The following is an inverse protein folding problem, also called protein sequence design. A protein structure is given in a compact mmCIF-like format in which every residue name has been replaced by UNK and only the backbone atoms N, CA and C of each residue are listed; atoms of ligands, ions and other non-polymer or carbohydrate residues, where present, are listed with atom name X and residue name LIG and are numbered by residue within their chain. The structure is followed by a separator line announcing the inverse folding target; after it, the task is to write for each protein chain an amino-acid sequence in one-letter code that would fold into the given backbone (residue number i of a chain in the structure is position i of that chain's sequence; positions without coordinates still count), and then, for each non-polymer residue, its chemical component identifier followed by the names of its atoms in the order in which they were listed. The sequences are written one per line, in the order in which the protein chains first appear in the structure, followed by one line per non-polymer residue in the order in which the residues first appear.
data_IF_071121924809
#
_entry.id   IF_071121924809
#
_cell.length_a   1.000
_cell.length_b   1.000
_cell.length_c   1.000
_cell.angle_alpha   90.00
_cell.angle_beta   90.00
_cell.angle_gamma   90.00
#
_symmetry.space_group_name_H-M   'P 1'
#
loop_
_entity.id
_entity.type
_entity.pdbx_description
1 polymer ?
#
# COMPACT_ATOMS: atom_id res chain seq x y z
N UNK A 1 -6.97 3.65 40.03
CA UNK A 1 -7.45 4.42 39.55
C UNK A 1 -7.39 2.97 38.10
N UNK A 2 -8.04 2.13 37.53
CA UNK A 2 -7.70 1.94 36.21
C UNK A 2 -7.92 2.68 35.58
N UNK A 3 -7.39 3.29 34.56
CA UNK A 3 -7.25 3.31 32.89
C UNK A 3 -7.84 2.67 32.55
N UNK A 4 -9.04 2.63 32.09
CA UNK A 4 -10.16 1.91 31.18
C UNK A 4 -9.33 1.67 30.00
N UNK A 5 -8.35 0.12 29.30
CA UNK A 5 -7.64 0.45 28.22
C UNK A 5 -8.73 0.75 26.89
N UNK A 6 -8.49 1.68 26.06
CA UNK A 6 -8.91 2.18 25.28
C UNK A 6 -8.61 1.20 24.12
N UNK A 7 -9.60 0.84 23.33
CA UNK A 7 -9.91 0.01 22.55
C UNK A 7 -8.67 0.24 21.10
N UNK A 8 -8.19 -1.42 20.92
CA UNK A 8 -7.07 -1.08 20.03
C UNK A 8 -7.48 -0.51 18.27
N UNK A 9 -8.37 -1.21 18.16
CA UNK A 9 -9.41 -0.58 17.00
C UNK A 9 -9.80 0.99 16.87
N UNK A 10 -9.42 1.70 18.05
CA UNK A 10 -9.95 3.23 18.50
C UNK A 10 -8.79 4.13 17.88
N UNK A 11 -7.31 3.49 18.66
CA UNK A 11 -6.45 3.79 18.42
C UNK A 11 -5.64 3.68 17.23
N UNK A 12 -5.57 2.28 16.82
CA UNK A 12 -5.23 2.26 15.01
C UNK A 12 -6.46 2.50 13.90
N UNK A 13 -7.38 3.24 14.17
CA UNK A 13 -8.48 3.88 13.43
C UNK A 13 -8.16 5.90 13.80
N UNK A 14 -7.67 6.09 14.74
CA UNK A 14 -7.03 7.25 14.57
C UNK A 14 -5.71 7.64 14.23
N UNK A 15 -5.05 6.59 14.10
CA UNK A 15 -3.54 6.80 13.56
C UNK A 15 -3.77 6.54 12.28
N UNK A 16 -4.61 5.56 11.63
CA UNK A 16 -5.07 5.15 9.85
C UNK A 16 -5.92 6.34 9.52
N UNK A 17 -6.30 6.99 10.36
CA UNK A 17 -6.36 8.51 9.60
C UNK A 17 -6.00 9.73 9.85
N UNK A 18 -4.77 9.92 10.45
CA UNK A 18 -3.85 10.66 10.30
C UNK A 18 -3.15 11.03 9.40
N UNK A 19 -2.89 12.37 8.79
CA UNK A 19 -1.68 12.50 7.22
C UNK A 19 -0.60 12.00 8.07
N UNK A 20 0.10 10.64 7.98
CA UNK A 20 1.39 10.29 7.97
C UNK A 20 2.44 10.48 6.85
N UNK A 21 3.55 10.92 6.93
CA UNK A 21 4.22 10.80 5.55
C UNK A 21 5.00 9.54 5.26
N UNK A 22 5.27 9.06 6.51
CA UNK A 22 5.33 7.19 6.52
C UNK A 22 4.30 6.36 7.95
N UNK A 23 3.83 5.46 7.19
CA UNK A 23 3.18 4.57 8.39
C UNK A 23 4.18 3.98 8.82
N UNK A 24 4.50 3.97 10.50
CA UNK A 24 5.44 2.88 11.07
C UNK A 24 4.87 2.09 11.90
N UNK A 25 4.73 0.70 11.88
CA UNK A 25 4.15 -0.19 13.49
C UNK A 25 4.85 0.31 14.47
N UNK A 26 6.03 0.99 14.52
CA UNK A 26 6.91 1.30 15.99
C UNK A 26 6.06 2.32 16.60
N UNK A 27 5.39 3.25 15.51
CA UNK A 27 4.52 4.60 16.19
C UNK A 27 2.82 3.84 16.38
N UNK A 28 2.24 3.07 15.64
CA UNK A 28 1.40 2.19 16.35
C UNK A 28 1.75 1.44 17.63
N UNK A 29 2.45 0.99 17.35
CA UNK A 29 3.07 0.60 19.10
C UNK A 29 2.90 1.27 20.45
N UNK A 30 3.86 2.48 20.34
CA UNK A 30 4.13 3.43 20.98
C UNK A 30 2.77 4.14 21.48
N UNK A 31 2.09 4.43 20.60
CA UNK A 31 0.81 4.61 20.86
C UNK A 31 -0.10 3.53 21.93
N UNK A 32 -0.02 2.60 21.45
CA UNK A 32 -0.91 1.27 22.28
C UNK A 32 0.04 1.00 23.81
N UNK A 33 1.39 1.94 24.04
CA UNK A 33 1.90 1.50 25.10
C UNK A 33 1.11 2.46 25.72
N UNK A 34 1.30 3.62 25.20
CA UNK A 34 0.50 5.11 25.76
C UNK A 34 -0.94 4.66 26.42
N UNK A 35 -1.90 3.97 25.48
CA UNK A 35 -3.40 3.60 25.88
C UNK A 35 -3.27 2.51 26.89
N UNK A 36 -1.66 1.92 27.24
CA UNK A 36 -2.18 1.24 28.94
C UNK A 36 -1.92 0.18 28.40
N UNK A 37 -1.35 -0.53 27.20
CA UNK A 37 -0.88 -2.03 27.07
C UNK A 37 0.35 -2.22 27.14
N UNK A 38 0.60 -3.48 28.20
CA UNK A 38 1.96 -4.06 28.32
C UNK A 38 3.01 -4.29 26.96
N UNK A 39 4.22 -3.90 27.00
CA UNK A 39 4.88 -4.00 25.21
C UNK A 39 4.96 -5.11 24.83
N UNK A 40 4.56 -5.93 24.95
CA UNK A 40 4.66 -7.80 24.19
C UNK A 40 2.68 -7.44 23.76
N UNK A 41 2.23 -7.16 24.74
CA UNK A 41 0.34 -6.68 24.11
C UNK A 41 0.04 -5.95 22.63
N UNK A 42 0.98 -4.97 23.45
CA UNK A 42 1.15 -3.97 22.38
C UNK A 42 1.64 -3.88 20.87
N UNK A 43 2.65 -4.71 20.49
CA UNK A 43 3.57 -4.86 19.68
C UNK A 43 2.69 -6.01 18.84
N UNK A 44 2.23 -7.08 19.49
CA UNK A 44 1.07 -8.45 18.63
C UNK A 44 -0.39 -7.18 18.19
N UNK A 45 -0.41 -6.60 18.93
CA UNK A 45 -1.61 -5.63 18.56
C UNK A 45 -1.66 -4.90 17.62
N UNK A 46 -0.48 -3.96 17.36
CA UNK A 46 0.41 -2.97 16.37
C UNK A 46 0.21 -3.77 14.93
N UNK A 47 0.93 -4.96 15.04
CA UNK A 47 1.56 -6.30 13.83
C UNK A 47 -0.37 -6.25 13.57
N UNK A 48 -1.22 -6.41 14.10
CA UNK A 48 -2.27 -7.51 13.81
C UNK A 48 -3.38 -6.29 12.77
N UNK A 49 -3.56 -5.07 13.65
CA UNK A 49 -3.86 -3.91 13.39
C UNK A 49 -3.43 -3.36 12.25
N UNK A 50 -1.95 -3.41 11.64
CA UNK A 50 -1.13 -3.06 10.63
C UNK A 50 -1.89 -4.01 9.53
N UNK A 51 -1.56 -5.36 9.30
CA UNK A 51 -2.13 -6.26 8.85
C UNK A 51 -2.95 -6.33 7.96
N UNK A 52 -4.28 -5.88 8.90
CA UNK A 52 -5.63 -5.81 9.00
C UNK A 52 -5.97 -4.59 7.80
N UNK A 53 -4.87 -3.55 7.45
CA UNK A 53 -4.79 -2.54 6.75
C UNK A 53 -4.11 -2.61 5.84
N UNK A 54 -3.44 -3.25 5.76
CA UNK A 54 -1.95 -3.84 4.52
C UNK A 54 -3.40 -4.82 3.84
N UNK A 55 -3.71 -5.55 4.39
CA UNK A 55 -5.31 -6.34 3.23
C UNK A 55 -6.06 -5.53 2.61
N UNK A 56 -6.69 -4.47 3.56
CA UNK A 56 -7.64 -3.51 2.98
C UNK A 56 -7.13 -2.97 1.90
N UNK A 57 -5.65 -2.03 2.26
CA UNK A 57 -5.17 -1.66 1.21
C UNK A 57 -4.85 -2.40 0.16
N UNK A 58 -4.17 -3.93 0.31
CA UNK A 58 -4.31 -4.57 -1.01
C UNK A 58 -5.16 -5.02 -1.77
N UNK A 59 -6.75 -5.04 -1.08
CA UNK A 59 -7.46 -4.95 -2.21
C UNK A 59 -7.64 -3.70 -2.84
N UNK A 60 -7.41 -2.65 -2.44
CA UNK A 60 -8.33 -1.40 -2.91
C UNK A 60 -7.38 -0.82 -3.82
N UNK A 61 -6.05 -1.04 -3.23
CA UNK A 61 -4.79 -0.65 -4.41
C UNK A 61 -4.02 -1.70 -5.38
N UNK A 62 -3.94 -2.93 -4.84
CA UNK A 62 -4.23 -3.96 -6.02
C UNK A 62 -5.18 -4.24 -6.66
N UNK A 63 -6.77 -4.34 -6.62
CA UNK A 63 -7.25 -3.72 -7.90
C UNK A 63 -6.83 -2.22 -8.54
N UNK A 64 -6.60 -1.46 -8.09
CA UNK A 64 -5.83 -0.46 -9.37
C UNK A 64 -4.75 -0.93 -9.84
N UNK A 65 -4.05 -1.30 -9.51
CA UNK A 65 -2.57 -2.20 -9.76
C UNK A 65 -3.03 -3.15 -11.09
N UNK A 66 -4.09 -3.91 -11.02
CA UNK A 66 -4.23 -5.10 -11.88
C UNK A 66 -5.33 -4.04 -13.03
N UNK A 67 -6.45 -2.85 -12.45
CA UNK A 67 -6.53 -2.32 -14.00
C UNK A 67 -5.64 -1.55 -14.66
N UNK A 68 -4.94 -1.02 -13.89
CA UNK A 68 -3.74 0.21 -15.09
C UNK A 68 -2.85 -1.09 -15.40
N UNK A 69 -2.50 -2.64 -14.78
CA UNK A 69 -1.73 -3.88 -15.83
C UNK A 69 -2.98 -4.16 -16.92
N UNK A 70 -3.91 -4.24 -16.60
CA UNK A 70 -4.88 -4.47 -17.85
C UNK A 70 -4.92 -3.30 -19.28
N UNK A 71 -5.51 -2.07 -18.57
CA UNK A 71 -5.10 -1.00 -19.44
C UNK A 71 -3.72 -0.65 -20.16
N UNK A 72 -2.54 -0.69 -19.84
CA UNK A 72 -1.41 -0.99 -20.21
C UNK A 72 -1.13 -2.46 -21.54
N UNK A 73 -1.85 -3.46 -20.73
CA UNK A 73 -1.92 -3.98 -21.38
C UNK A 73 -2.55 -4.02 -22.99
N UNK A 74 -3.72 -3.97 -22.70
CA UNK A 74 -4.70 -3.21 -24.01
C UNK A 74 -4.17 -2.17 -25.09
N UNK A 75 -3.02 -1.21 -23.89
CA UNK A 75 -2.69 -0.16 -25.01
C UNK A 75 -1.31 -1.13 -25.87
N UNK A 76 -0.46 -1.71 -25.03
CA UNK A 76 0.34 -2.73 -25.77
C UNK A 76 -0.04 -3.40 -27.00
N UNK A 77 -1.62 -3.91 -27.11
CA UNK A 77 -2.07 -4.80 -28.17
C UNK A 77 -2.78 -3.79 -29.30
N UNK A 78 -2.73 -2.46 -28.84
CA UNK A 78 -3.04 -1.46 -29.89
C UNK A 78 -2.13 -1.09 -30.71
N UNK A 79 -1.03 -0.77 -30.01
CA UNK A 79 0.29 -0.56 -30.49
C UNK A 79 1.20 -1.56 -31.80
N UNK A 80 1.17 -2.96 -30.81
CA UNK A 80 1.35 -3.67 -31.74
C UNK A 80 0.46 -3.79 -33.52
N UNK A 81 -0.92 -3.77 -32.94
CA UNK A 81 -1.80 -3.60 -34.45
C UNK A 81 -1.51 -2.57 -35.63
N UNK A 82 -0.95 -1.38 -34.69
CA UNK A 82 -0.74 -0.05 -35.13
C UNK A 82 0.70 0.06 -36.36
N UNK A 83 1.59 -0.66 -35.41
CA UNK A 83 3.19 -0.77 -35.82
C UNK A 83 3.36 -1.17 -37.10
N UNK A 84 2.29 -1.84 -37.62
CA UNK A 84 2.09 -3.01 -39.08
C UNK A 84 1.60 -1.84 -40.09
N UNK A 85 0.91 -0.96 -39.33
CA UNK A 85 0.08 -0.02 -40.61
C UNK A 85 1.05 1.28 -40.48
N UNK A 86 2.21 1.29 -41.50
CA UNK A 86 2.86 2.43 -42.17
C UNK A 86 1.76 3.59 -42.45
N UNK A 87 2.03 5.02 -41.03
CA UNK A 87 1.22 6.05 -41.58
C UNK A 87 0.79 6.92 -40.27
N UNK A 88 0.83 5.85 -39.38
CA UNK A 88 0.28 6.69 -37.81
C UNK A 88 1.20 7.14 -36.73
N UNK A 89 2.37 7.29 -37.00
CA UNK A 89 3.62 7.60 -35.99
C UNK A 89 2.73 9.03 -34.78
N UNK A 90 1.98 10.07 -34.99
CA UNK A 90 1.22 10.42 -34.47
C UNK A 90 0.55 9.63 -32.75
N UNK A 91 -0.47 8.94 -33.51
CA UNK A 91 -1.03 7.93 -32.77
C UNK A 91 -0.47 6.63 -31.81
N UNK A 92 0.27 5.93 -32.94
CA UNK A 92 1.60 5.19 -32.27
C UNK A 92 2.59 6.10 -30.85
N UNK A 93 2.85 7.32 -30.73
CA UNK A 93 3.34 7.80 -29.92
C UNK A 93 2.25 8.19 -28.44
N UNK A 94 1.32 8.49 -28.66
CA UNK A 94 0.02 9.02 -27.43
C UNK A 94 -0.11 7.53 -27.26
N UNK A 95 -0.35 6.60 -27.83
CA UNK A 95 -0.51 5.16 -27.51
C UNK A 95 0.91 4.74 -26.13
N UNK A 96 1.69 4.91 -27.01
CA UNK A 96 3.06 4.90 -25.94
C UNK A 96 3.13 5.69 -24.75
N UNK A 97 2.65 6.74 -24.82
CA UNK A 97 3.05 7.77 -23.53
C UNK A 97 2.01 7.69 -23.07
N UNK A 98 1.12 6.67 -23.03
CA UNK A 98 -0.14 6.46 -22.06
C UNK A 98 0.00 4.97 -21.36
N UNK A 99 0.41 4.55 -22.75
CA UNK A 99 0.93 3.24 -21.64
C UNK A 99 2.41 3.08 -20.78
N UNK A 100 3.42 3.89 -20.66
CA UNK A 100 3.74 4.49 -19.57
C UNK A 100 3.79 5.04 -18.60
N UNK A 101 2.72 6.08 -18.74
CA UNK A 101 1.57 6.62 -18.09
C UNK A 101 1.14 5.96 -16.99
N UNK A 102 0.40 4.35 -17.86
CA UNK A 102 -0.25 3.76 -16.91
C UNK A 102 0.75 2.58 -16.41
N UNK A 103 1.47 2.11 -16.87
CA UNK A 103 2.20 1.86 -16.14
C UNK A 103 3.38 1.85 -14.70
N UNK A 104 3.58 3.20 -15.20
CA UNK A 104 4.10 4.45 -13.75
C UNK A 104 3.11 4.56 -12.80
N UNK A 105 1.75 4.50 -12.96
CA UNK A 105 0.81 4.73 -12.21
C UNK A 105 1.14 3.09 -11.31
N UNK A 106 0.50 1.92 -11.86
CA UNK A 106 0.26 0.72 -11.53
C UNK A 106 1.44 0.97 -10.94
N UNK A 107 2.92 1.26 -10.80
CA UNK A 107 4.43 1.23 -10.17
C UNK A 107 4.46 1.83 -8.99
N UNK A 108 3.68 2.92 -8.18
CA UNK A 108 3.21 3.89 -7.82
C UNK A 108 2.88 2.91 -6.48
N UNK A 109 1.89 2.67 -7.10
CA UNK A 109 0.49 2.06 -6.34
C UNK A 109 1.13 0.49 -5.67
N UNK A 110 2.49 0.23 -6.57
CA UNK A 110 2.69 -1.18 -6.22
C UNK A 110 3.62 -0.77 -4.82
N UNK A 111 4.72 0.05 -5.03
CA UNK A 111 5.79 0.45 -4.37
C UNK A 111 5.03 0.82 -3.15
N UNK A 112 3.79 1.91 -2.88
CA UNK A 112 3.37 1.96 -1.77
C UNK A 112 2.55 0.67 -0.69
N UNK A 113 2.44 -0.58 -1.49
CA UNK A 113 1.78 -1.81 -1.28
C UNK A 113 3.03 -2.76 -0.52
N UNK A 114 4.50 -2.83 -1.19
CA UNK A 114 5.54 -3.05 -0.76
C UNK A 114 6.25 -2.20 0.59
N UNK A 115 6.27 -0.96 0.85
CA UNK A 115 6.53 -0.72 1.82
C UNK A 115 5.74 -0.75 2.71
N UNK A 116 4.48 -0.86 2.74
CA UNK A 116 3.42 -1.07 3.67
C UNK A 116 4.02 -2.83 4.46
N UNK A 117 4.18 -3.49 3.47
CA UNK A 117 4.87 -4.97 3.83
C UNK A 117 6.28 -4.94 4.41
N UNK A 118 6.94 -4.44 3.73
CA UNK A 118 8.07 -4.46 3.99
C UNK A 118 8.49 -3.58 5.83
N UNK A 119 7.66 -2.64 6.23
CA UNK A 119 7.10 -1.87 7.40
C UNK A 119 6.97 -3.34 8.41
N UNK A 120 5.76 -3.78 7.85
CA UNK A 120 5.67 -5.22 8.78
C UNK A 120 6.27 -6.38 9.42
N UNK A 121 6.90 -6.86 7.85
CA UNK A 121 7.82 -7.45 8.26
C UNK A 121 9.38 -7.31 9.05
N UNK A 122 9.36 -5.73 8.67
CA UNK A 122 10.86 -5.59 9.41
C UNK A 122 10.66 -5.66 11.02
N UNK A 123 9.74 -4.66 11.07
CA UNK A 123 8.84 -4.88 12.72
C UNK A 123 9.21 -6.20 13.37
N UNK A 124 8.80 -7.20 12.64
CA UNK A 124 8.62 -8.84 13.37
C UNK A 124 10.05 -9.12 13.64
N UNK A 125 10.60 -9.25 12.38
CA UNK A 125 12.23 -9.61 12.41
C UNK A 125 13.13 -9.16 13.39
N UNK A 126 12.71 -7.90 13.55
CA UNK A 126 13.26 -6.98 14.86
C UNK A 126 12.89 -7.86 16.61
N UNK A 127 11.50 -7.92 16.51
CA UNK A 127 11.46 -8.64 17.67
C UNK A 127 11.21 -10.21 17.49
N UNK A 128 11.80 -11.22 16.67
CA UNK A 128 12.06 -12.89 16.83
C UNK A 128 13.72 -12.38 17.15
N UNK A 129 14.25 -11.62 17.36
CA UNK A 129 15.61 -11.85 17.78
C UNK A 129 15.52 -11.67 19.17
#
# INVERSE_FOLDING_TARGET
METGKEAVSTIAQQYFGEPHKQWRVADLEQRLIAGGYAPQEAAQQACLAYDAYFRRQLKKKGTKVLIFLALAAIFLVRILMMADKMGNVKELSVFLALTAYTLVQGLIWSIHLFQLKEEISSFRDLRKR
#
